data_IF_740214757595
#
_entry.id   IF_740214757595
#
_cell.length_a   1.000
_cell.length_b   1.000
_cell.length_c   1.000
_cell.angle_alpha   90.00
_cell.angle_beta   90.00
_cell.angle_gamma   90.00
#
_symmetry.space_group_name_H-M   'P 1'
#
loop_
_entity.id
_entity.type
_entity.pdbx_description
1 polymer ?
#
# COMPACT_ATOMS: atom_id res chain seq x y z
N UNK A 1 24.11 1.14 12.20
CA UNK A 1 24.17 0.24 11.30
C UNK A 1 24.71 0.65 9.99
N UNK A 2 25.40 -0.13 9.44
CA UNK A 2 25.82 -0.26 8.06
C UNK A 2 24.85 -0.26 7.10
N UNK A 3 25.07 0.94 6.00
CA UNK A 3 24.32 0.96 4.38
C UNK A 3 24.12 0.25 3.70
N UNK A 4 25.21 -0.75 3.64
CA UNK A 4 25.00 -2.07 3.14
C UNK A 4 25.26 -3.21 3.48
N UNK A 5 25.19 -4.36 3.35
CA UNK A 5 25.34 -5.77 3.63
C UNK A 5 25.49 -6.88 2.74
N UNK A 6 26.54 -7.36 3.37
CA UNK A 6 26.83 -8.88 2.23
C UNK A 6 26.13 -9.98 2.34
N UNK A 7 25.23 -10.68 1.48
CA UNK A 7 24.87 -11.85 1.36
C UNK A 7 25.28 -12.87 0.95
N UNK A 8 25.93 -14.09 1.39
CA UNK A 8 26.26 -15.13 0.93
C UNK A 8 27.80 -14.61 0.54
N UNK A 9 28.57 -13.93 1.17
CA UNK A 9 29.87 -13.73 0.53
C UNK A 9 29.74 -12.96 -0.94
N UNK A 10 28.93 -12.56 -1.34
CA UNK A 10 28.87 -12.12 -2.99
C UNK A 10 28.23 -11.62 -3.80
N UNK A 11 26.66 -11.05 -2.53
CA UNK A 11 25.83 -9.85 -3.00
C UNK A 11 25.48 -8.98 -2.40
N UNK A 12 25.88 -7.80 -2.33
CA UNK A 12 25.80 -6.46 -1.74
C UNK A 12 24.45 -6.17 -1.85
N UNK A 13 23.88 -5.94 -0.39
CA UNK A 13 22.39 -5.06 -0.67
C UNK A 13 22.58 -3.68 -0.08
N UNK A 14 22.19 -2.79 -0.96
CA UNK A 14 22.20 -1.49 -0.50
C UNK A 14 20.86 -0.81 0.29
N UNK A 15 21.13 -0.38 1.48
CA UNK A 15 20.03 -0.11 2.27
C UNK A 15 19.12 1.41 1.38
N UNK A 16 20.13 2.40 1.50
CA UNK A 16 19.81 3.59 0.53
C UNK A 16 19.52 3.70 -0.63
N UNK A 17 19.88 2.90 -1.14
CA UNK A 17 19.55 3.18 -2.33
C UNK A 17 18.49 2.10 -3.41
N UNK A 18 18.44 1.54 -2.36
CA UNK A 18 17.34 0.22 -2.68
C UNK A 18 17.19 -1.07 -3.69
N UNK A 19 18.80 -1.05 -4.04
CA UNK A 19 19.18 -2.03 -4.94
C UNK A 19 19.56 -3.40 -4.39
N UNK A 20 20.38 -4.48 -5.02
CA UNK A 20 21.59 -5.63 -4.79
C UNK A 20 22.37 -5.14 -6.36
N UNK A 21 23.26 -5.99 -5.68
CA UNK A 21 24.57 -6.02 -7.37
C UNK A 21 25.43 -7.03 -6.57
N UNK A 22 26.19 -7.67 -7.53
CA UNK A 22 27.19 -8.40 -6.85
C UNK A 22 28.53 -7.96 -6.71
N UNK A 23 29.53 -8.37 -6.08
CA UNK A 23 30.80 -7.83 -5.65
C UNK A 23 32.06 -7.62 -6.71
N UNK A 24 31.55 -8.74 -6.98
CA UNK A 24 32.11 -8.82 -8.78
C UNK A 24 31.77 -7.93 -9.77
N UNK A 25 30.79 -7.30 -9.72
CA UNK A 25 30.17 -6.31 -10.62
C UNK A 25 28.93 -5.00 -9.85
N UNK A 26 29.78 -4.17 -9.75
CA UNK A 26 28.82 -3.26 -8.81
C UNK A 26 27.88 -2.05 -9.49
N UNK A 27 28.52 -2.32 -11.38
CA UNK A 27 27.75 -1.84 -12.05
C UNK A 27 26.37 -2.56 -12.45
N UNK A 28 26.07 -3.70 -12.42
CA UNK A 28 24.86 -4.41 -12.20
C UNK A 28 24.13 -4.69 -11.11
N UNK A 29 23.72 -3.18 -11.08
CA UNK A 29 22.39 -2.83 -9.98
C UNK A 29 20.86 -3.73 -10.24
N UNK A 30 20.61 -4.32 -9.53
CA UNK A 30 19.21 -4.40 -9.61
C UNK A 30 18.36 -3.86 -8.71
N UNK A 31 17.59 -2.80 -8.78
CA UNK A 31 16.85 -1.74 -8.50
C UNK A 31 15.69 -2.59 -8.00
N UNK A 32 15.22 -2.56 -6.21
CA UNK A 32 14.17 -3.36 -5.86
C UNK A 32 12.91 -2.19 -5.40
N UNK A 33 11.36 -3.16 -5.72
CA UNK A 33 10.66 -2.08 -5.09
C UNK A 33 10.67 -2.00 -3.89
N UNK A 34 10.33 -0.63 -3.41
CA UNK A 34 10.81 0.00 -2.27
C UNK A 34 10.25 -0.86 -0.70
N UNK A 35 8.76 -1.59 -1.40
CA UNK A 35 8.54 -2.38 0.03
C UNK A 35 9.10 -3.78 -0.23
N UNK A 36 9.80 -4.30 -1.13
CA UNK A 36 10.41 -5.40 -1.20
C UNK A 36 12.28 -5.25 -0.80
N UNK A 37 12.46 -4.35 -0.74
CA UNK A 37 13.50 -3.73 -0.04
C UNK A 37 13.37 -3.94 1.64
N UNK A 38 11.96 -3.28 2.35
CA UNK A 38 12.17 -3.43 3.54
C UNK A 38 11.20 -4.43 3.64
N UNK A 39 10.86 -5.37 3.26
CA UNK A 39 10.74 -6.92 3.42
C UNK A 39 12.15 -7.41 3.58
N UNK A 40 12.98 -6.98 2.73
CA UNK A 40 14.55 -7.94 2.97
C UNK A 40 15.31 -7.14 4.13
N UNK A 41 14.79 -5.74 4.56
CA UNK A 41 15.42 -5.21 5.50
C UNK A 41 14.89 -6.21 7.05
N UNK A 42 13.94 -6.01 7.06
CA UNK A 42 13.00 -7.08 8.26
C UNK A 42 13.61 -8.47 8.08
N UNK A 43 13.71 -9.41 7.50
CA UNK A 43 14.18 -10.53 6.95
C UNK A 43 15.77 -10.82 7.42
N UNK A 44 16.36 -9.32 6.61
CA UNK A 44 17.82 -9.69 7.54
C UNK A 44 18.40 -9.23 8.86
N UNK A 45 17.55 -8.31 9.58
CA UNK A 45 17.53 -8.11 11.03
C UNK A 45 17.38 -9.21 11.92
N UNK A 46 16.69 -10.40 10.84
CA UNK A 46 16.30 -11.37 11.48
C UNK A 46 16.93 -12.94 11.31
N UNK A 47 18.44 -13.09 10.91
CA UNK A 47 18.36 -13.95 9.90
C UNK A 47 17.98 -15.40 10.97
N UNK A 48 17.56 -16.47 9.97
CA UNK A 48 17.13 -17.85 10.72
C UNK A 48 15.72 -17.54 11.22
N UNK A 49 15.04 -16.66 11.91
CA UNK A 49 13.91 -16.25 12.12
C UNK A 49 12.83 -16.64 11.43
N UNK A 50 11.31 -17.27 12.07
CA UNK A 50 10.14 -17.54 10.78
C UNK A 50 9.41 -16.05 11.34
N UNK A 51 9.82 -15.26 9.92
CA UNK A 51 8.94 -14.01 10.38
C UNK A 51 7.17 -13.64 9.83
N UNK A 52 6.22 -13.77 10.84
CA UNK A 52 4.53 -13.89 10.30
C UNK A 52 4.62 -13.01 9.57
N UNK A 53 3.59 -13.49 8.70
CA UNK A 53 2.95 -12.37 7.92
C UNK A 53 2.21 -11.26 8.47
N UNK A 54 1.95 -11.08 9.40
CA UNK A 54 0.93 -9.93 10.35
C UNK A 54 2.32 -9.18 10.47
N UNK A 55 3.52 -9.79 10.61
CA UNK A 55 4.40 -8.33 11.56
C UNK A 55 5.02 -7.31 10.19
N UNK A 56 5.34 -8.31 9.06
CA UNK A 56 5.94 -7.54 7.73
C UNK A 56 4.17 -6.42 7.46
N UNK A 57 3.47 -6.89 7.82
CA UNK A 57 2.11 -5.84 7.06
C UNK A 57 2.04 -4.74 8.13
N UNK A 58 2.29 -5.04 9.69
CA UNK A 58 2.63 -4.20 10.33
C UNK A 58 4.23 -3.36 10.22
N UNK A 59 5.03 -3.65 9.84
CA UNK A 59 6.34 -2.69 9.66
C UNK A 59 6.45 -2.19 8.76
N UNK A 60 6.23 -2.57 7.42
CA UNK A 60 6.46 -2.44 6.16
C UNK A 60 5.06 -1.69 5.54
N UNK A 61 4.25 -1.51 6.27
CA UNK A 61 2.89 -1.02 5.59
C UNK A 61 2.13 -0.30 6.83
N UNK A 62 1.42 -0.89 7.83
CA UNK A 62 0.89 -0.30 8.96
C UNK A 62 1.29 0.95 9.66
N UNK A 63 2.83 0.75 9.87
CA UNK A 63 3.65 1.47 10.10
C UNK A 63 4.12 3.37 10.06
N UNK A 64 3.42 3.06 8.85
CA UNK A 64 3.80 4.19 7.60
C UNK A 64 2.29 4.34 6.83
N UNK A 65 1.40 4.32 7.50
CA UNK A 65 -0.28 4.04 7.24
C UNK A 65 -0.78 3.43 5.88
N UNK A 66 -0.04 2.86 5.61
CA UNK A 66 -0.13 2.12 4.26
C UNK A 66 -1.60 0.73 5.12
N UNK A 67 -2.66 -0.03 4.49
CA UNK A 67 -3.00 -1.05 3.98
C UNK A 67 -2.98 -1.21 2.81
N UNK A 68 -2.66 -2.65 2.43
CA UNK A 68 -2.22 -3.32 1.34
C UNK A 68 -3.15 -4.42 1.61
N UNK A 69 -3.11 -5.13 0.05
CA UNK A 69 -3.81 -6.67 0.19
C UNK A 69 -3.28 -7.86 0.30
N UNK A 70 -3.90 -9.01 0.44
CA UNK A 70 -3.32 -9.74 1.43
C UNK A 70 -2.32 -11.02 0.47
N UNK A 71 -2.52 -10.24 -0.75
CA UNK A 71 -1.10 -10.98 -1.70
C UNK A 71 -0.06 -10.08 -1.87
N UNK A 72 -0.04 -8.45 -1.68
CA UNK A 72 1.00 -7.79 -1.65
C UNK A 72 2.42 -8.17 -0.84
N UNK A 73 2.40 -8.84 -0.11
CA UNK A 73 3.22 -9.30 0.84
C UNK A 73 4.32 -10.62 -0.26
N UNK A 74 3.69 -11.21 -1.07
CA UNK A 74 3.96 -12.63 -1.52
C UNK A 74 4.51 -12.10 -2.59
N UNK A 75 3.53 -10.97 -3.31
CA UNK A 75 4.14 -10.70 -4.29
C UNK A 75 5.89 -9.87 -4.35
N UNK A 76 5.71 -9.01 -3.40
CA UNK A 76 7.26 -8.75 -2.93
C UNK A 76 8.42 -9.67 -2.09
N UNK A 77 7.90 -10.75 -1.72
CA UNK A 77 9.14 -11.75 -1.40
C UNK A 77 9.59 -12.46 -3.02
N UNK A 78 8.14 -12.47 -3.70
CA UNK A 78 8.57 -13.17 -5.39
C UNK A 78 9.48 -12.09 -6.34
N UNK A 79 9.32 -10.81 -5.87
CA UNK A 79 10.30 -10.25 -6.34
C UNK A 79 12.00 -9.99 -5.77
N UNK A 80 12.09 -10.38 -4.23
CA UNK A 80 13.12 -10.70 -4.12
C UNK A 80 13.77 -11.92 -4.46
N UNK A 81 12.79 -12.80 -4.41
CA UNK A 81 13.75 -14.15 -5.18
C UNK A 81 14.59 -13.78 -6.35
N UNK A 82 13.12 -13.58 -7.60
CA UNK A 82 13.70 -12.85 -8.44
C UNK A 82 15.48 -11.91 -9.02
N UNK A 83 15.65 -11.10 -7.78
CA UNK A 83 16.36 -9.86 -8.06
C UNK A 83 17.69 -11.22 -7.12
N UNK A 84 17.54 -11.99 -6.18
CA UNK A 84 18.65 -12.74 -5.77
C UNK A 84 19.08 -13.95 -6.96
N UNK A 85 18.08 -14.47 -7.72
CA UNK A 85 18.54 -15.19 -8.60
C UNK A 85 19.23 -14.41 -9.60
N UNK A 86 18.51 -13.26 -9.94
CA UNK A 86 19.07 -12.70 -11.39
C UNK A 86 21.08 -11.91 -10.55
N UNK A 87 20.94 -11.66 -9.23
CA UNK A 87 22.18 -11.75 -8.81
C UNK A 87 23.36 -12.98 -8.82
N UNK A 88 22.68 -13.64 -8.71
CA UNK A 88 23.44 -15.48 -8.74
C UNK A 88 23.61 -16.13 -7.59
N UNK A 89 22.51 -15.58 -6.69
CA UNK A 89 22.07 -16.46 -5.29
C UNK A 89 20.38 -17.78 -5.73
N UNK A 90 20.46 -18.79 -5.17
CA UNK A 90 19.86 -19.36 -5.01
C UNK A 90 18.35 -18.88 -4.82
N UNK A 91 16.94 -18.72 -4.95
CA UNK A 91 15.75 -18.04 -4.24
C UNK A 91 15.56 -18.87 -2.97
N UNK A 92 15.77 -19.81 -2.57
CA UNK A 92 15.95 -20.63 -1.57
C UNK A 92 17.02 -19.74 -0.26
N UNK A 93 17.46 -18.92 -0.48
CA UNK A 93 17.62 -17.37 0.44
C UNK A 93 16.42 -17.43 1.03
N UNK A 94 15.70 -16.94 0.66
CA UNK A 94 13.89 -16.40 0.98
C UNK A 94 12.94 -17.62 1.26
N UNK A 95 12.90 -18.50 2.08
CA UNK A 95 11.88 -19.14 2.25
C UNK A 95 10.72 -19.21 2.60
N UNK A 96 9.16 -19.78 2.42
CA UNK A 96 8.32 -18.99 2.74
C UNK A 96 7.39 -20.19 3.38
N UNK A 97 7.34 -20.79 4.80
CA UNK A 97 6.42 -21.58 5.81
C UNK A 97 5.39 -21.06 5.39
N UNK A 98 4.33 -21.77 4.51
CA UNK A 98 2.47 -21.60 4.45
C UNK A 98 2.30 -21.61 5.84
N UNK A 99 1.00 -20.38 6.03
CA UNK A 99 0.57 -19.96 7.07
C UNK A 99 1.09 -19.72 8.53
N UNK A 100 2.65 -20.10 8.41
CA UNK A 100 3.66 -19.52 9.64
C UNK A 100 4.40 -18.18 9.12
N UNK A 101 5.13 -18.26 7.95
CA UNK A 101 5.41 -16.68 8.01
C UNK A 101 6.97 -17.37 6.51
N UNK A 102 8.17 -16.30 6.78
CA UNK A 102 8.80 -16.21 5.57
C UNK A 102 9.85 -15.82 6.53
N UNK A 103 11.45 -16.60 5.95
CA UNK A 103 12.33 -16.67 6.99
C UNK A 103 13.54 -16.74 5.84
N UNK A 104 14.87 -15.85 6.70
CA UNK A 104 15.84 -15.83 5.81
C UNK A 104 17.02 -16.85 5.97
N UNK A 105 17.18 -17.57 5.17
CA UNK A 105 18.69 -18.65 5.36
C UNK A 105 20.11 -18.45 4.65
N UNK A 106 19.84 -16.96 4.18
CA UNK A 106 21.45 -16.79 3.84
C UNK A 106 22.34 -16.21 4.78
N UNK A 107 23.73 -16.25 4.65
CA UNK A 107 25.05 -15.67 5.74
C UNK A 107 24.85 -14.36 5.12
N UNK A 108 24.95 -13.40 6.26
CA UNK A 108 25.23 -11.96 6.70
C UNK A 108 26.64 -11.16 6.95
N UNK A 109 27.37 -10.76 5.86
CA UNK A 109 28.05 -9.90 6.56
C UNK A 109 28.04 -8.67 6.60
N UNK A 110 28.94 -7.91 7.02
CA UNK A 110 28.28 -6.46 7.75
C UNK A 110 30.00 -5.79 6.96
N UNK A 111 29.38 -4.40 6.02
CA UNK A 111 30.58 -3.99 5.45
C UNK A 111 30.75 -2.43 6.18
N UNK A 112 31.59 -2.50 7.10
CA UNK A 112 31.74 -1.01 7.44
C UNK A 112 32.81 -0.08 7.02
N UNK A 113 32.32 -0.03 6.11
CA UNK A 113 33.00 1.07 5.00
C UNK A 113 31.82 2.75 4.71
N UNK A 114 32.91 3.82 4.85
CA UNK A 114 31.72 5.05 4.83
C UNK A 114 32.01 5.64 3.08
N UNK A 115 30.52 5.95 2.92
CA UNK A 115 30.35 6.65 1.75
C UNK A 115 31.50 7.89 0.92
N UNK A 116 32.20 6.95 -0.01
CA UNK A 116 33.21 8.39 -0.86
C UNK A 116 31.82 8.59 -2.25
N UNK A 117 31.12 9.25 -2.46
CA UNK A 117 30.72 9.93 -3.20
C UNK A 117 31.34 9.95 -4.65
N UNK A 118 31.07 9.47 -5.93
CA UNK A 118 31.31 10.03 -7.11
C UNK A 118 30.10 9.18 -8.45
N UNK A 119 29.15 9.82 -8.09
CA UNK A 119 28.22 9.98 -9.11
C UNK A 119 28.45 11.66 -10.10
N UNK A 120 29.29 11.42 -11.45
CA UNK A 120 29.46 12.52 -12.28
C UNK A 120 28.65 11.57 -13.63
N UNK A 121 27.38 12.95 -14.00
CA UNK A 121 27.19 13.57 -15.51
C UNK A 121 26.25 12.51 -16.08
N UNK A 122 25.44 13.78 -16.86
CA UNK A 122 24.51 13.82 -17.86
C UNK A 122 23.10 12.62 -17.40
N UNK A 123 21.99 13.18 -17.49
CA UNK A 123 21.30 13.07 -18.28
C UNK A 123 21.06 13.08 -19.75
N UNK A 124 20.36 12.58 -20.37
CA UNK A 124 19.64 13.06 -21.80
C UNK A 124 18.59 11.58 -21.83
N UNK A 125 17.21 12.29 -22.96
CA UNK A 125 16.22 11.71 -23.80
C UNK A 125 16.58 10.23 -23.99
N UNK A 126 15.66 9.40 -24.01
CA UNK A 126 14.48 9.20 -24.62
C UNK A 126 13.49 8.36 -24.27
N UNK A 127 12.49 8.85 -24.62
CA UNK A 127 10.99 7.60 -24.49
C UNK A 127 10.97 7.10 -25.70
N UNK A 128 9.94 6.10 -26.01
CA UNK A 128 8.84 5.98 -26.59
C UNK A 128 8.23 4.72 -26.09
N UNK A 129 6.63 4.15 -26.70
CA UNK A 129 5.84 3.29 -26.27
C UNK A 129 5.54 2.09 -27.15
N UNK A 130 4.87 1.04 -26.83
CA UNK A 130 4.30 -0.01 -28.28
C UNK A 130 3.27 -0.96 -26.93
N UNK A 131 2.38 -1.15 -27.72
CA UNK A 131 0.97 -1.56 -27.21
C UNK A 131 0.31 -2.64 -28.58
N UNK A 132 -0.36 -3.36 -27.54
CA UNK A 132 -1.38 -4.12 -28.44
C UNK A 132 -0.99 -4.93 -29.66
N UNK A 133 -2.00 -6.14 -30.46
CA UNK A 133 -3.50 -6.50 -30.16
C UNK A 133 -4.04 -7.80 -30.64
N UNK A 134 -4.76 -8.91 -30.24
CA UNK A 134 -5.43 -9.10 -30.00
C UNK A 134 -5.47 -10.50 -31.19
N UNK A 135 -5.77 -12.17 -30.74
CA UNK A 135 -6.87 -12.53 -31.57
C UNK A 135 -7.36 -13.63 -30.47
N UNK A 136 -8.30 -14.28 -30.14
CA UNK A 136 -9.54 -14.38 -31.10
C UNK A 136 -10.34 -15.44 -31.32
N UNK A 137 -11.16 -16.12 -30.64
CA UNK A 137 -11.37 -17.42 -31.53
C UNK A 137 -13.07 -17.73 -30.00
N UNK A 138 -13.87 -18.06 -30.89
CA UNK A 138 -15.40 -18.82 -30.28
C UNK A 138 -15.76 -20.13 -31.14
N UNK A 139 -16.63 -20.80 -30.78
CA UNK A 139 -17.08 -21.71 -31.03
C UNK A 139 -18.26 -22.12 -30.00
N UNK A 140 -19.88 -21.86 -31.15
CA UNK A 140 -20.84 -22.67 -30.72
C UNK A 140 -20.84 -24.00 -31.86
N UNK A 141 -21.65 -25.54 -30.87
CA UNK A 141 -22.41 -25.55 -31.94
C UNK A 141 -23.46 -26.21 -30.79
N UNK A 142 -24.68 -26.92 -31.84
CA UNK A 142 -25.73 -27.56 -30.75
C UNK A 142 -26.32 -29.37 -31.45
N UNK A 143 -25.98 -29.62 -30.21
CA UNK A 143 -27.02 -31.20 -30.44
C UNK A 143 -27.84 -31.30 -29.37
N UNK A 144 -29.37 -31.28 -29.73
CA UNK A 144 -30.41 -32.13 -29.58
C UNK A 144 -30.11 -33.63 -28.77
N UNK A 145 -31.63 -33.56 -27.73
CA UNK A 145 -32.29 -34.61 -27.62
C UNK A 145 -33.34 -35.26 -27.96
N UNK A 146 -33.85 -36.89 -27.50
CA UNK A 146 -34.75 -36.63 -27.28
C UNK A 146 -34.99 -37.91 -26.16
N UNK A 147 -36.46 -38.17 -25.76
CA UNK A 147 -37.11 -39.39 -24.99
C UNK A 147 -37.25 -40.01 -24.11
N UNK A 148 -37.82 -40.78 -23.28
CA UNK A 148 -39.13 -41.20 -23.39
C UNK A 148 -39.52 -41.97 -21.67
N UNK A 149 -40.39 -41.91 -21.26
CA UNK A 149 -41.21 -41.20 -21.00
C UNK A 149 -42.81 -42.19 -19.88
N UNK A 150 -43.01 -41.29 -18.79
CA UNK A 150 -44.13 -41.86 -17.39
C UNK A 150 -44.33 -40.41 -16.69
N UNK A 151 -45.46 -40.03 -16.05
CA UNK A 151 -46.41 -40.70 -15.59
C UNK A 151 -46.52 -41.00 -13.99
N UNK A 152 -47.46 -40.44 -13.20
CA UNK A 152 -49.05 -39.97 -13.10
C UNK A 152 -49.14 -39.05 -12.21
N UNK A 153 -50.81 -38.39 -12.23
CA UNK A 153 -51.11 -37.71 -11.03
C UNK A 153 -50.94 -36.57 -10.54
N UNK A 154 -51.29 -35.37 -11.07
CA UNK A 154 -51.58 -34.13 -10.60
C UNK A 154 -53.19 -34.63 -9.36
N UNK A 155 -52.88 -33.33 -8.51
CA UNK A 155 -53.79 -33.06 -7.54
C UNK A 155 -54.08 -31.38 -7.25
N UNK A 156 -54.71 -30.50 -7.19
CA UNK A 156 -54.72 -28.84 -6.95
C UNK A 156 -55.53 -29.36 -5.81
N UNK A 157 -54.72 -27.60 -5.24
CA UNK A 157 -55.17 -27.30 -3.76
C UNK A 157 -54.61 -26.06 -3.17
N UNK A 158 -55.41 -24.97 -3.05
CA UNK A 158 -55.28 -23.92 -1.81
C UNK A 158 -54.38 -22.71 -2.65
N UNK A 159 -54.91 -21.25 -3.35
CA UNK A 159 -54.80 -20.11 -3.34
C UNK A 159 -54.57 -19.55 -2.16
N UNK A 160 -54.26 -17.89 -2.26
CA UNK A 160 -54.60 -16.88 -0.90
C UNK A 160 -53.73 -17.13 0.04
N UNK A 161 -52.22 -17.33 -0.17
CA UNK A 161 -50.95 -17.00 0.55
C UNK A 161 -49.52 -16.17 -0.21
N UNK A 162 -49.85 -15.30 -1.11
CA UNK A 162 -48.87 -15.08 -1.71
C UNK A 162 -48.99 -13.41 -1.93
N UNK A 163 -50.13 -12.15 -1.28
CA UNK A 163 -50.38 -10.63 -1.18
C UNK A 163 -48.94 -10.60 -0.17
N UNK A 164 -49.90 -11.24 1.50
CA UNK A 164 -48.76 -11.31 2.32
C UNK A 164 -47.35 -11.07 2.25
N UNK A 165 -46.77 -12.30 1.78
CA UNK A 165 -45.22 -12.66 1.63
C UNK A 165 -44.68 -11.45 0.60
N UNK A 166 -45.74 -11.36 -0.30
CA UNK A 166 -44.94 -9.86 -1.26
C UNK A 166 -44.52 -9.01 -0.56
N UNK A 167 -45.58 -8.67 0.12
CA UNK A 167 -45.75 -6.98 0.86
C UNK A 167 -44.75 -6.98 2.17
N UNK A 168 -44.68 -8.32 2.11
CA UNK A 168 -43.91 -8.13 3.34
C UNK A 168 -42.29 -8.39 3.52
N UNK A 169 -41.97 -8.78 2.05
CA UNK A 169 -41.07 -8.78 1.40
C UNK A 169 -40.63 -7.93 0.88
N UNK A 170 -40.81 -6.95 -0.09
CA UNK A 170 -41.16 -5.51 -0.02
C UNK A 170 -41.13 -4.04 1.25
N UNK A 171 -41.86 -4.44 2.26
CA UNK A 171 -41.53 -3.38 3.48
C UNK A 171 -40.40 -3.83 3.81
N UNK A 172 -39.45 -5.20 3.93
CA UNK A 172 -38.66 -5.51 4.38
C UNK A 172 -37.31 -4.94 3.51
N UNK A 173 -37.24 -5.24 2.47
CA UNK A 173 -36.84 -3.90 1.32
C UNK A 173 -36.87 -2.65 1.64
N UNK A 174 -37.71 -2.17 1.68
CA UNK A 174 -37.97 -0.79 1.74
C UNK A 174 -37.05 -0.15 3.30
N UNK A 175 -37.03 -1.05 4.48
CA UNK A 175 -36.48 -1.17 5.57
C UNK A 175 -34.70 -1.40 5.56
N UNK A 176 -34.37 -2.17 5.00
CA UNK A 176 -33.39 -2.78 4.79
C UNK A 176 -32.87 -1.59 3.64
N UNK A 177 -33.31 -0.66 2.86
CA UNK A 177 -32.90 0.53 1.99
C UNK A 177 -32.52 1.32 2.77
N UNK A 178 -33.41 1.86 3.74
CA UNK A 178 -33.30 2.91 4.51
C UNK A 178 -32.48 2.80 5.53
N UNK A 179 -32.19 1.19 6.30
CA UNK A 179 -31.44 1.07 7.13
C UNK A 179 -29.45 0.92 6.47
N UNK A 180 -29.36 0.89 4.99
CA UNK A 180 -28.63 0.80 4.85
C UNK A 180 -28.17 2.52 3.85
N UNK A 181 -29.16 3.36 3.98
CA UNK A 181 -29.07 4.47 3.97
C UNK A 181 -28.96 5.58 5.00
N UNK A 182 -29.24 4.96 6.57
CA UNK A 182 -29.17 5.38 7.83
C UNK A 182 -27.59 5.25 8.00
N UNK A 183 -27.24 3.82 7.68
CA UNK A 183 -25.60 3.33 7.96
C UNK A 183 -24.99 4.08 6.06
N UNK A 184 -25.53 4.91 5.79
CA UNK A 184 -25.42 5.49 4.65
C UNK A 184 -23.43 5.75 4.60
N UNK A 185 -22.87 4.77 3.58
CA UNK A 185 -21.39 4.80 3.86
C UNK A 185 -20.27 5.73 4.74
N UNK A 186 -19.95 4.96 5.81
CA UNK A 186 -18.88 5.60 6.45
C UNK A 186 -17.89 6.21 5.63
N UNK A 187 -18.04 7.51 5.45
CA UNK A 187 -16.78 8.37 4.31
C UNK A 187 -15.39 7.29 5.11
N UNK A 188 -14.77 6.22 4.10
CA UNK A 188 -13.37 5.84 4.68
C UNK A 188 -12.40 7.45 4.77
N UNK A 189 -12.56 7.60 5.73
CA UNK A 189 -11.00 9.07 5.86
C UNK A 189 -10.38 7.47 6.25
N UNK A 190 -9.43 8.04 4.87
CA UNK A 190 -8.11 6.72 4.71
C UNK A 190 -7.42 7.34 6.04
N UNK A 191 -7.15 5.56 6.46
CA UNK A 191 -6.79 5.38 7.41
C UNK A 191 -4.92 5.73 7.89
N UNK A 192 -4.78 6.29 6.43
CA UNK A 192 -3.33 6.74 6.44
C UNK A 192 -3.65 9.11 6.97
N UNK A 193 -4.70 9.00 7.89
CA UNK A 193 -4.72 10.69 7.69
C UNK A 193 -5.13 10.47 9.17
N UNK A 194 -4.17 11.28 10.18
CA UNK A 194 -4.77 11.62 11.60
C UNK A 194 -5.37 12.86 11.68
N UNK A 195 -6.25 13.36 13.02
CA UNK A 195 -6.26 14.79 13.39
C UNK A 195 -5.82 14.88 14.72
N UNK A 196 -4.84 16.04 14.46
CA UNK A 196 -3.61 16.63 15.40
C UNK A 196 -4.09 17.83 15.98
N UNK A 197 -5.79 18.29 15.91
CA UNK A 197 -5.72 19.96 16.42
C UNK A 197 -5.84 20.02 17.50
N UNK A 198 -5.68 21.47 17.81
CA UNK A 198 -5.53 22.14 18.91
C UNK A 198 -6.39 22.97 19.52
N UNK A 199 -7.13 23.74 18.51
CA UNK A 199 -8.01 24.31 18.45
C UNK A 199 -9.06 24.19 18.12
N UNK A 200 -10.19 24.29 17.91
CA UNK A 200 -11.86 24.23 17.04
C UNK A 200 -11.48 24.85 16.09
N UNK A 201 -10.68 26.00 15.87
CA UNK A 201 -10.57 27.14 14.92
C UNK A 201 -10.05 26.33 13.77
N UNK A 202 -8.93 24.96 14.05
CA UNK A 202 -7.94 25.30 13.12
C UNK A 202 -7.49 24.07 13.26
N UNK A 203 -8.08 23.45 11.98
CA UNK A 203 -7.88 21.73 12.09
C UNK A 203 -6.78 21.43 11.31
N UNK A 204 -6.03 20.76 11.75
CA UNK A 204 -4.74 20.12 11.92
C UNK A 204 -4.85 18.84 11.44
N UNK A 205 -4.18 18.33 10.38
CA UNK A 205 -4.31 16.65 9.73
C UNK A 205 -3.13 16.58 9.15
N UNK A 206 -2.36 14.87 9.59
CA UNK A 206 -1.07 14.10 9.41
C UNK A 206 -0.98 13.33 8.98
N UNK A 207 -0.26 12.83 7.61
CA UNK A 207 -0.07 11.36 7.69
C UNK A 207 0.22 10.60 9.11
N UNK A 208 -0.20 9.55 8.60
CA UNK A 208 0.62 8.30 9.41
C UNK A 208 1.82 7.88 9.15
N UNK A 209 2.63 7.92 10.21
CA UNK A 209 3.81 7.32 10.47
C UNK A 209 4.37 7.30 11.53
N UNK A 210 5.52 6.56 11.95
CA UNK A 210 5.96 5.86 13.22
C UNK A 210 6.12 7.46 14.19
N UNK A 211 6.79 8.83 13.38
CA UNK A 211 6.90 10.01 13.93
C UNK A 211 5.53 10.27 14.93
N UNK A 212 5.81 10.79 16.14
CA UNK A 212 4.74 11.36 17.25
C UNK A 212 3.79 12.18 16.62
N UNK A 213 2.73 12.89 17.06
CA UNK A 213 2.14 14.13 17.13
C UNK A 213 2.85 15.16 17.58
N UNK A 214 3.57 14.85 18.72
CA UNK A 214 4.77 16.20 18.53
C UNK A 214 5.67 16.90 18.02
N UNK A 215 5.99 15.51 17.37
CA UNK A 215 7.13 16.01 15.71
C UNK A 215 6.49 16.92 15.05
N UNK A 216 4.85 16.39 15.00
CA UNK A 216 4.46 17.75 14.24
C UNK A 216 3.78 18.81 14.59
N UNK A 217 3.81 18.93 15.80
CA UNK A 217 3.37 19.80 16.34
C UNK A 217 4.95 20.72 16.24
N UNK A 218 5.52 20.80 16.76
CA UNK A 218 7.73 21.00 16.48
C UNK A 218 7.10 21.85 15.00
N UNK A 219 7.55 20.49 14.27
CA UNK A 219 7.47 21.53 12.92
C UNK A 219 6.73 22.68 12.72
N UNK A 220 5.50 22.20 12.71
CA UNK A 220 4.49 23.39 13.21
C UNK A 220 4.68 24.68 13.62
N UNK A 221 5.28 24.85 14.78
CA UNK A 221 5.77 25.79 15.83
C UNK A 221 6.86 26.53 14.68
N UNK A 222 7.59 25.73 14.62
CA UNK A 222 9.06 26.29 14.08
C UNK A 222 9.02 27.21 12.58
N UNK A 223 8.03 26.30 11.94
CA UNK A 223 7.91 26.14 10.58
C UNK A 223 6.65 27.51 10.60
N UNK A 224 6.23 28.04 11.23
CA UNK A 224 4.75 28.63 11.06
C UNK A 224 3.74 27.68 10.71
N UNK A 225 3.77 27.10 10.18
CA UNK A 225 3.28 25.79 9.36
C UNK A 225 1.59 25.54 9.66
N UNK A 226 1.01 26.36 10.26
CA UNK A 226 -0.27 26.23 11.08
C UNK A 226 -1.66 26.86 9.97
N UNK A 227 -2.70 27.14 10.76
CA UNK A 227 -3.76 27.26 9.70
C UNK A 227 -3.64 29.17 9.78
N UNK A 228 -4.26 29.19 8.36
CA UNK A 228 -4.35 31.03 8.10
C UNK A 228 -5.33 31.57 8.58
N UNK A 229 -5.85 32.89 8.46
CA UNK A 229 -7.43 33.44 8.76
C UNK A 229 -8.36 33.05 8.16
N UNK A 230 -7.94 32.90 6.61
CA UNK A 230 -8.81 32.27 5.91
C UNK A 230 -9.18 30.14 5.14
N UNK A 231 -7.75 29.77 6.09
CA UNK A 231 -7.43 28.54 5.68
C UNK A 231 -7.35 27.88 6.91
N UNK A 232 -8.04 27.16 7.38
CA UNK A 232 -8.48 26.28 9.09
C UNK A 232 -8.48 24.86 8.40
N UNK A 233 -7.99 24.65 7.76
CA UNK A 233 -7.93 22.90 7.04
C UNK A 233 -6.68 22.87 6.72
N UNK A 234 -5.69 21.91 7.74
CA UNK A 234 -4.21 22.13 7.37
C UNK A 234 -4.04 20.34 7.13
N UNK A 235 -3.42 20.12 6.04
CA UNK A 235 -2.65 18.79 5.95
C UNK A 235 -1.00 18.32 5.36
N UNK A 236 -0.63 17.69 6.69
CA UNK A 236 0.61 17.64 6.49
C UNK A 236 1.19 16.24 6.54
N UNK A 237 2.15 15.95 5.29
CA UNK A 237 2.79 14.79 4.78
C UNK A 237 4.15 14.66 5.24
N UNK A 238 4.62 13.48 5.53
CA UNK A 238 6.35 13.66 5.32
C UNK A 238 6.48 11.55 5.49
N UNK A 239 7.20 11.19 4.73
CA UNK A 239 7.13 10.07 5.07
C UNK A 239 8.51 9.98 5.17
N UNK A 240 9.07 9.48 6.44
CA UNK A 240 10.68 8.91 6.65
C UNK A 240 11.02 7.96 5.76
N UNK A 241 12.00 7.49 5.39
CA UNK A 241 13.69 8.61 6.09
C UNK A 241 13.76 10.08 5.21
N UNK A 242 12.94 10.43 4.50
CA UNK A 242 12.82 11.69 4.03
C UNK A 242 12.37 12.74 4.72
N UNK A 243 13.20 13.93 4.89
CA UNK A 243 12.91 15.30 5.41
C UNK A 243 12.29 16.35 5.29
N UNK A 244 11.84 16.13 4.06
CA UNK A 244 10.95 16.98 3.39
C UNK A 244 9.35 16.66 3.97
N UNK A 245 8.67 17.81 4.36
CA UNK A 245 7.23 17.88 4.55
C UNK A 245 6.32 19.01 3.45
N UNK A 246 5.63 17.94 2.78
CA UNK A 246 4.85 19.06 1.98
C UNK A 246 3.23 19.32 3.08
N UNK A 247 2.82 20.56 3.16
CA UNK A 247 2.06 21.51 4.06
C UNK A 247 0.43 21.87 2.99
N UNK A 248 -0.48 21.38 2.49
CA UNK A 248 -1.42 21.56 1.97
C UNK A 248 -2.36 22.70 2.86
N UNK A 249 -2.22 23.85 2.51
CA UNK A 249 -4.04 25.05 3.19
C UNK A 249 -4.95 25.15 2.59
N UNK A 250 -6.21 24.59 2.97
CA UNK A 250 -7.50 24.78 1.89
C UNK A 250 -8.61 25.40 2.80
N UNK A 251 -9.49 26.24 2.16
CA UNK A 251 -10.34 27.06 3.22
C UNK A 251 -11.42 26.19 3.21
N UNK A 252 -11.55 24.77 3.09
CA UNK A 252 -12.68 23.86 3.49
C UNK A 252 -12.19 22.55 2.95
N UNK A 253 -13.11 21.59 4.02
CA UNK A 253 -12.05 20.61 4.13
C UNK A 253 -12.00 19.50 2.83
N UNK A 254 -10.56 19.09 2.30
CA UNK A 254 -10.64 18.07 1.37
C UNK A 254 -11.33 17.29 0.96
N UNK A 255 -12.19 16.42 1.83
CA UNK A 255 -13.48 15.45 1.44
C UNK A 255 -14.40 16.10 2.11
N UNK A 256 -15.37 16.49 2.07
CA UNK A 256 -16.55 16.52 2.22
C UNK A 256 -18.02 16.13 1.06
N UNK A 257 -18.58 15.70 1.48
CA UNK A 257 -20.33 15.02 1.00
C UNK A 257 -20.61 16.32 0.47
N UNK A 258 -20.88 17.27 1.01
CA UNK A 258 -21.59 18.67 1.03
C UNK A 258 -21.48 19.83 -0.43
N UNK A 259 -19.73 19.57 -0.67
CA UNK A 259 -19.36 20.08 -1.96
C UNK A 259 -19.33 19.44 -3.33
N UNK A 260 -19.94 19.75 -4.31
CA UNK A 260 -19.08 18.99 -5.43
C UNK A 260 -17.83 19.51 -6.01
N UNK A 261 -17.74 20.70 -5.47
CA UNK A 261 -16.24 20.98 -6.36
C UNK A 261 -15.15 21.37 -4.69
N UNK A 262 -13.93 20.80 -5.63
CA UNK A 262 -12.52 20.73 -4.82
C UNK A 262 -12.43 22.33 -4.13
N UNK A 263 -12.14 22.18 -2.68
CA UNK A 263 -11.91 23.47 -2.03
C UNK A 263 -10.43 24.10 -2.44
N UNK A 264 -10.40 25.43 -2.76
CA UNK A 264 -9.43 26.20 -3.25
C UNK A 264 -8.09 25.97 -1.88
N UNK A 265 -7.24 25.13 -2.26
CA UNK A 265 -5.70 24.76 -1.66
C UNK A 265 -4.23 25.58 -2.03
N UNK A 266 -3.64 25.48 -1.22
CA UNK A 266 -2.23 26.38 -1.59
C UNK A 266 -1.61 24.76 -0.88
N UNK A 267 -0.81 24.34 -1.49
CA UNK A 267 0.63 23.77 -1.30
C UNK A 267 1.97 24.23 -1.38
N UNK A 268 2.94 23.93 -0.16
CA UNK A 268 3.98 24.37 0.68
C UNK A 268 4.98 23.24 1.01
N UNK A 269 5.84 23.34 0.45
CA UNK A 269 6.99 22.12 0.72
C UNK A 269 7.99 23.10 2.09
N UNK A 270 8.76 22.26 2.74
CA UNK A 270 9.50 22.89 3.84
C UNK A 270 10.76 21.50 3.63
N UNK A 271 11.46 22.17 3.56
CA UNK A 271 12.73 21.01 4.30
C UNK A 271 12.94 20.66 5.84
N UNK A 272 13.24 19.81 6.13
CA UNK A 272 13.49 19.47 7.71
C UNK A 272 14.44 19.80 8.48
N UNK A 273 15.22 20.48 7.96
CA UNK A 273 16.19 21.11 8.46
C UNK A 273 16.67 21.39 9.89
N UNK A 274 17.34 20.66 10.82
CA UNK A 274 17.77 21.32 12.10
C UNK A 274 18.05 22.36 12.00
N UNK A 275 17.98 23.64 13.13
CA UNK A 275 18.89 24.63 13.42
C UNK A 275 19.15 24.28 14.66
#
# INVERSE_FOLDING_TARGET
MSNKIIVNDSVVYDKMHHCIYTQNNPSGKITLPIPASLCLQVLIEKPGEIIPYQYFLEKVWRERGMVVASNTLSQNIAHLRKAFANAGLDEQVIKTLHKRGVIFVGDIGVTDEVDSELFNTTADTLAEECATINQGGVYDDVSTTPEKKGRDARQEYGGVILSGASIVSVIAFLLCYNFMQEKGIPVHRPEAIRDISLDKKCNIYRNITFKTDEYYHDFIRINNAGCDHNKKWVYIVNFPPSEHFSVMRCVSPLYSKKHKELPLCISEYYEGGHQ
#
